data_IF_597280348359
#
_entry.id   IF_597280348359
#
_cell.length_a   1.000
_cell.length_b   1.000
_cell.length_c   1.000
_cell.angle_alpha   90.00
_cell.angle_beta   90.00
_cell.angle_gamma   90.00
#
_symmetry.space_group_name_H-M   'P 1'
#
loop_
_entity.id
_entity.type
_entity.pdbx_description
1 polymer ?
#
# COMPACT_ATOMS: atom_id res chain seq x y z
N UNK A 1 8.72 -6.81 16.73
CA UNK A 1 7.77 -5.62 16.87
C UNK A 1 6.80 -6.28 15.56
N UNK A 2 5.64 -6.59 15.26
CA UNK A 2 4.96 -6.60 13.82
C UNK A 2 4.63 -5.57 13.03
N UNK A 3 5.71 -5.41 11.91
CA UNK A 3 5.69 -3.72 11.55
C UNK A 3 4.52 -3.90 10.17
N UNK A 4 3.11 -3.88 10.54
CA UNK A 4 1.67 -3.48 10.33
C UNK A 4 1.21 -2.45 10.44
N UNK A 5 0.72 -2.00 9.81
CA UNK A 5 -0.39 -0.52 9.77
C UNK A 5 -1.63 -1.40 9.93
N UNK A 6 -2.50 -0.61 10.43
CA UNK A 6 -4.10 -0.94 10.05
C UNK A 6 -4.72 0.47 9.11
N UNK A 7 -5.26 0.00 8.19
CA UNK A 7 -5.94 0.98 7.30
C UNK A 7 -7.45 1.05 7.92
N UNK A 8 -8.12 1.68 8.00
CA UNK A 8 -9.45 1.78 8.56
C UNK A 8 -10.68 2.57 7.37
N UNK A 9 -11.10 1.80 6.82
CA UNK A 9 -11.49 1.87 5.16
C UNK A 9 -12.85 2.83 5.75
N UNK A 10 -14.01 2.23 6.99
CA UNK A 10 -15.27 2.66 7.34
C UNK A 10 -15.45 2.26 9.20
N UNK A 11 -16.32 2.79 10.11
CA UNK A 11 -16.23 2.32 11.62
C UNK A 11 -16.11 0.60 11.73
N UNK A 12 -16.73 -0.05 10.66
CA UNK A 12 -16.64 -1.32 11.15
C UNK A 12 -15.53 -2.02 10.05
N UNK A 13 -14.97 -1.56 8.76
CA UNK A 13 -14.31 -2.39 8.12
C UNK A 13 -12.46 -1.42 8.33
N UNK A 14 -11.84 -2.39 8.55
CA UNK A 14 -10.35 -2.42 8.09
C UNK A 14 -9.46 -3.25 7.79
N UNK A 15 -8.08 -3.10 7.54
CA UNK A 15 -7.55 -4.09 6.61
C UNK A 15 -5.78 -3.62 7.54
N UNK A 16 -5.56 -4.89 7.25
CA UNK A 16 -4.36 -4.41 8.13
C UNK A 16 -3.30 -5.15 6.85
N UNK A 17 -1.93 -4.24 6.79
CA UNK A 17 -1.23 -3.83 6.08
C UNK A 17 -0.15 -4.79 6.49
N UNK A 18 0.50 -5.52 6.08
CA UNK A 18 1.94 -5.85 6.62
C UNK A 18 3.32 -5.21 5.33
N UNK A 19 4.19 -5.36 5.77
CA UNK A 19 5.22 -5.18 4.82
C UNK A 19 5.34 -6.46 3.93
N UNK A 20 5.16 -6.61 2.31
CA UNK A 20 5.14 -7.55 1.47
C UNK A 20 6.95 -8.05 1.50
N UNK A 21 7.17 -9.43 1.15
CA UNK A 21 8.35 -9.41 0.62
C UNK A 21 8.55 -9.24 -0.97
N UNK A 22 9.98 -9.15 -1.11
CA UNK A 22 10.36 -8.85 -2.79
C UNK A 22 9.80 -10.05 -3.50
N UNK A 23 9.79 -10.96 -3.03
CA UNK A 23 9.05 -11.89 -3.85
C UNK A 23 7.67 -11.72 -3.71
N UNK A 24 6.61 -11.73 -3.04
CA UNK A 24 5.08 -11.08 -3.47
C UNK A 24 5.28 -10.31 -4.34
N UNK A 25 6.31 -9.41 -4.50
CA UNK A 25 5.61 -7.61 -5.07
C UNK A 25 5.92 -8.25 -6.53
N UNK A 26 6.86 -8.82 -7.01
CA UNK A 26 7.26 -9.80 -8.61
C UNK A 26 6.17 -10.59 -8.57
N UNK A 27 5.36 -11.82 -8.03
CA UNK A 27 4.44 -12.19 -8.21
C UNK A 27 2.99 -11.91 -8.20
N UNK A 28 2.80 -10.77 -7.88
CA UNK A 28 1.47 -9.57 -7.64
C UNK A 28 1.64 -9.16 -8.20
N UNK A 29 2.73 -9.15 -9.52
CA UNK A 29 3.25 -7.55 -10.46
C UNK A 29 2.09 -6.13 -9.72
N UNK A 30 2.63 -6.41 -8.71
CA UNK A 30 2.11 -4.70 -7.84
C UNK A 30 3.69 -3.72 -8.76
N UNK A 31 4.57 -3.92 -9.51
CA UNK A 31 5.30 -3.30 -10.33
C UNK A 31 4.46 -2.43 -11.69
N UNK A 32 2.70 -2.64 -11.87
CA UNK A 32 2.39 -2.07 -12.57
C UNK A 32 2.12 -0.37 -12.52
N UNK A 33 2.58 0.72 -11.84
CA UNK A 33 2.42 1.34 -11.29
C UNK A 33 2.24 2.76 -12.43
N UNK A 34 2.97 2.15 -13.40
CA UNK A 34 3.22 3.24 -14.31
C UNK A 34 2.65 4.00 -14.68
N UNK A 35 1.11 4.33 -14.45
CA UNK A 35 0.01 5.23 -14.82
C UNK A 35 -0.82 5.98 -14.01
N UNK A 36 -0.32 6.17 -12.48
CA UNK A 36 -0.72 7.06 -11.86
C UNK A 36 -0.29 8.47 -11.88
N UNK A 37 -1.58 9.75 -11.82
CA UNK A 37 -1.20 10.74 -12.29
C UNK A 37 -0.34 11.81 -11.61
N UNK A 38 0.88 12.15 -11.89
CA UNK A 38 2.26 12.44 -11.31
C UNK A 38 1.89 14.16 -10.30
N UNK A 39 1.16 14.10 -10.05
CA UNK A 39 0.63 15.22 -8.52
C UNK A 39 0.99 13.84 -7.40
N UNK A 40 0.93 12.59 -7.25
CA UNK A 40 1.05 12.00 -5.53
C UNK A 40 2.21 11.00 -6.09
N UNK A 41 3.52 11.67 -7.27
CA UNK A 41 4.36 10.77 -7.59
C UNK A 41 5.44 11.25 -6.75
N UNK A 42 6.11 11.35 -5.56
CA UNK A 42 7.42 10.98 -5.31
C UNK A 42 7.85 10.60 -4.34
N UNK A 43 7.00 9.26 -4.03
CA UNK A 43 7.29 8.44 -3.21
C UNK A 43 7.10 6.46 -3.52
N UNK A 44 7.79 5.98 -4.05
CA UNK A 44 7.63 4.78 -4.36
C UNK A 44 7.40 3.41 -3.84
N UNK A 45 7.60 3.89 -1.86
CA UNK A 45 7.31 3.14 -0.74
C UNK A 45 5.86 3.35 -0.68
N UNK A 46 5.35 4.28 -0.81
CA UNK A 46 3.48 4.99 -0.57
C UNK A 46 2.69 4.05 -1.53
N UNK A 47 3.37 4.34 -3.09
CA UNK A 47 3.10 3.37 -4.08
C UNK A 47 3.03 1.99 -4.24
N UNK A 48 3.98 1.65 -3.58
CA UNK A 48 3.55 0.31 -3.43
C UNK A 48 3.02 -0.16 -2.07
N UNK A 49 2.96 0.49 -0.93
CA UNK A 49 2.16 0.45 0.16
C UNK A 49 0.82 0.70 -0.44
N UNK A 50 0.40 1.40 -1.42
CA UNK A 50 -1.34 1.92 -1.84
C UNK A 50 -1.05 0.06 -2.65
N UNK A 51 -0.67 -0.01 -3.44
CA UNK A 51 -0.81 -1.61 -4.24
C UNK A 51 -1.55 -2.41 -3.15
N UNK A 52 -0.44 -2.79 -2.29
CA UNK A 52 -0.41 -4.21 -1.00
C UNK A 52 -1.61 -3.69 -0.88
N UNK A 53 -2.16 -2.84 0.12
CA UNK A 53 -3.37 -2.31 0.79
C UNK A 53 -4.44 -3.07 -0.58
N UNK A 54 -4.62 -2.18 -1.82
CA UNK A 54 -5.62 -2.53 -2.90
C UNK A 54 -5.64 -4.04 -3.32
N UNK A 55 -4.53 -4.60 -3.21
CA UNK A 55 -4.63 -5.98 -3.39
C UNK A 55 -5.33 -6.90 -2.22
N UNK A 56 -4.85 -6.79 -1.10
CA UNK A 56 -5.97 -7.09 0.19
C UNK A 56 -7.13 -6.76 0.03
N UNK A 57 -7.69 -5.97 -0.39
CA UNK A 57 -9.35 -5.37 -0.40
C UNK A 57 -9.64 -6.50 -1.48
N UNK A 58 -9.04 -6.30 -2.96
CA UNK A 58 -9.39 -6.97 -4.12
C UNK A 58 -9.45 -8.33 -3.68
N UNK A 59 -8.82 -9.21 -2.57
CA UNK A 59 -8.63 -10.56 -2.06
C UNK A 59 -9.67 -11.12 -1.47
N UNK A 60 -10.61 -9.92 -0.78
CA UNK A 60 -11.39 -10.48 0.40
C UNK A 60 -12.77 -9.68 -0.21
N UNK A 61 -14.03 -10.68 -0.44
CA UNK A 61 -14.87 -10.45 -0.61
C UNK A 61 -15.86 -9.70 0.39
N UNK A 62 -15.77 -9.73 1.39
CA UNK A 62 -16.22 -9.41 2.55
C UNK A 62 -16.10 -7.76 3.04
N UNK A 63 -15.50 -7.35 2.10
CA UNK A 63 -15.15 -5.93 1.82
C UNK A 63 -15.95 -4.99 1.00
N UNK A 64 -17.27 -4.78 1.20
CA UNK A 64 -18.37 -3.84 -0.08
C UNK A 64 -17.79 -2.70 -0.09
N UNK A 65 -17.99 -2.14 -1.43
CA UNK A 65 -17.67 -0.45 -2.22
C UNK A 65 -16.20 -0.43 -2.10
N UNK A 66 -15.34 -1.30 -2.78
CA UNK A 66 -13.47 -1.31 -2.81
C UNK A 66 -13.11 -0.41 -3.44
N UNK A 67 -13.78 0.99 -3.42
CA UNK A 67 -13.46 1.84 -3.95
C UNK A 67 -14.00 3.33 -3.54
N UNK A 68 -14.65 3.34 -2.22
CA UNK A 68 -14.89 4.61 -2.30
C UNK A 68 -14.13 4.91 -0.72
N UNK A 69 -13.31 5.91 -0.89
CA UNK A 69 -12.32 6.53 0.42
C UNK A 69 -11.13 5.95 0.20
N UNK A 70 -10.53 5.18 -0.37
CA UNK A 70 -9.51 3.75 -0.18
C UNK A 70 -8.62 4.87 -0.48
N UNK A 71 -8.25 6.02 -1.36
CA UNK A 71 -7.33 6.92 -1.79
C UNK A 71 -7.09 7.30 -0.24
N UNK A 72 -8.06 8.24 0.38
CA UNK A 72 -7.59 8.99 1.70
C UNK A 72 -7.52 8.14 2.71
N UNK A 73 -7.81 6.81 2.89
CA UNK A 73 -8.08 5.98 4.17
C UNK A 73 -6.10 5.50 3.86
N UNK A 74 -5.69 5.38 2.61
CA UNK A 74 -4.63 4.77 2.75
C UNK A 74 -3.68 6.46 2.82
N UNK A 75 -3.72 7.47 2.74
CA UNK A 75 -3.01 8.63 2.79
C UNK A 75 -2.95 8.90 4.29
N UNK A 76 -4.26 8.57 5.23
CA UNK A 76 -4.06 8.79 6.30
C UNK A 76 -3.03 7.99 7.24
N UNK A 77 -3.53 6.68 7.03
CA UNK A 77 -2.67 5.63 7.71
C UNK A 77 -1.07 5.40 7.48
N UNK A 78 -0.71 5.67 6.13
CA UNK A 78 0.65 6.20 5.55
C UNK A 78 1.34 7.20 6.28
N UNK A 79 0.48 8.55 6.26
CA UNK A 79 1.04 9.54 7.21
C UNK A 79 0.93 9.17 9.03
N UNK A 80 0.90 7.79 9.29
CA UNK A 80 0.91 7.93 10.69
C UNK A 80 1.41 6.84 10.92
N UNK A 81 1.92 6.05 9.91
CA UNK A 81 2.73 4.72 10.18
C UNK A 81 4.22 5.48 10.88
N UNK A 82 5.23 4.22 11.15
CA UNK A 82 6.23 4.77 11.70
C UNK A 82 7.08 5.04 10.92
N UNK A 83 8.25 5.46 11.20
CA UNK A 83 9.42 5.67 10.20
C UNK A 83 10.00 4.09 9.63
N UNK A 84 9.96 3.37 10.06
CA UNK A 84 10.71 2.09 9.82
C UNK A 84 10.02 1.75 8.80
N UNK A 85 8.67 1.36 9.68
CA UNK A 85 7.57 1.06 8.21
C UNK A 85 7.68 1.63 6.79
N UNK A 86 7.58 2.62 6.96
CA UNK A 86 7.76 3.65 5.61
C UNK A 86 8.95 3.45 4.75
N UNK A 87 10.26 3.22 5.70
CA UNK A 87 11.88 3.54 4.96
C UNK A 87 11.64 1.79 4.75
N UNK A 88 10.86 0.66 5.22
CA UNK A 88 11.33 -0.70 4.57
C UNK A 88 10.09 -0.97 3.28
N UNK A 89 8.88 0.27 2.82
CA UNK A 89 8.35 -0.20 2.16
C UNK A 89 9.26 0.86 0.89
N UNK A 90 10.04 2.01 1.61
CA UNK A 90 10.74 2.41 0.33
C UNK A 90 12.10 1.89 -0.19
N UNK A 91 12.46 0.97 1.20
CA UNK A 91 13.73 0.20 0.22
C UNK A 91 13.25 -0.69 -0.88
N UNK A 92 12.08 -1.51 -0.41
CA UNK A 92 11.45 -2.54 -1.32
C UNK A 92 11.12 -2.14 -2.40
N UNK A 93 10.24 -0.82 -2.50
CA UNK A 93 9.59 -0.30 -3.76
C UNK A 93 11.20 0.27 -4.82
N UNK A 94 12.48 0.46 -3.99
CA UNK A 94 13.60 0.44 -4.94
C UNK A 94 14.12 -0.73 -5.47
N UNK A 95 14.17 -2.07 -4.72
CA UNK A 95 15.03 -3.10 -5.23
C UNK A 95 13.54 -3.54 -6.31
N UNK A 96 12.10 -3.39 -6.28
CA UNK A 96 11.46 -3.45 -7.16
C UNK A 96 11.77 -2.65 -8.74
N UNK A 97 12.50 -1.22 -8.63
CA UNK A 97 12.61 -0.98 -9.81
C UNK A 97 11.42 0.36 -9.50
N UNK A 98 10.21 0.34 -8.13
CA UNK A 98 9.14 1.05 -8.38
C UNK A 98 9.50 2.90 -8.44
N UNK A 99 10.58 3.28 -7.93
CA UNK A 99 11.03 4.61 -7.99
C UNK A 99 11.77 5.04 -8.69
N UNK A 100 11.32 5.44 -10.19
CA UNK A 100 11.41 5.81 -11.28
C UNK A 100 11.30 7.52 -11.27
#
# INVERSE_FOLDING_TARGET
>A
MENNIIVQLSSEISVQVSIPTLAQITQNKLDSILNVPDNYIHNGGFLLFFNTLQSLIYANPEIPNRHANLALAAVIAWKRSSNEYRLEFSRLAREAGIDN
#
